data_IF_385190971735
#
_entry.id   IF_385190971735
#
_cell.length_a   1.000
_cell.length_b   1.000
_cell.length_c   1.000
_cell.angle_alpha   90.00
_cell.angle_beta   90.00
_cell.angle_gamma   90.00
#
_symmetry.space_group_name_H-M   'P 1'
#
loop_
_entity.id
_entity.type
_entity.pdbx_description
1 polymer ?
#
# COMPACT_ATOMS: atom_id res chain seq x y z
N UNK A 1 -5.63 -10.61 75.35
CA UNK A 1 -5.15 -11.24 74.71
C UNK A 1 -6.01 -10.70 73.24
N UNK A 2 -4.94 -9.50 72.99
CA UNK A 2 -5.44 -8.29 71.92
C UNK A 2 -5.20 -8.63 70.13
N UNK A 3 -6.18 -8.92 69.62
CA UNK A 3 -5.81 -9.18 68.38
C UNK A 3 -5.84 -8.10 67.72
N UNK A 4 -5.02 -7.84 67.34
CA UNK A 4 -4.27 -7.09 66.06
C UNK A 4 -4.93 -7.19 64.61
N UNK A 5 -5.87 -6.60 64.33
CA UNK A 5 -6.23 -6.55 62.82
C UNK A 5 -5.11 -5.25 61.92
N UNK A 6 -4.68 -5.60 61.22
CA UNK A 6 -3.73 -5.15 60.20
C UNK A 6 -4.82 -4.75 58.80
N UNK A 7 -4.91 -3.45 58.51
CA UNK A 7 -5.74 -3.39 57.14
C UNK A 7 -4.88 -3.50 55.95
N UNK A 8 -5.06 -4.51 55.42
CA UNK A 8 -4.40 -4.81 54.25
C UNK A 8 -5.15 -3.48 52.93
N UNK A 9 -4.17 -2.51 52.42
CA UNK A 9 -4.54 -1.09 51.99
C UNK A 9 -4.71 -2.27 50.46
N UNK A 10 -6.03 -2.27 49.85
CA UNK A 10 -6.51 -2.64 48.37
C UNK A 10 -5.52 -2.13 47.37
N UNK A 11 -4.73 -0.92 47.52
CA UNK A 11 -4.20 0.45 46.87
C UNK A 11 -3.10 -0.20 45.81
N UNK A 12 -2.48 -1.40 46.48
CA UNK A 12 -1.11 -1.91 45.98
C UNK A 12 -1.56 -2.80 44.64
N UNK A 13 -2.47 -3.78 44.87
CA UNK A 13 -2.62 -4.97 44.06
C UNK A 13 -3.54 -4.53 42.40
N UNK A 14 -4.10 -3.10 42.49
CA UNK A 14 -4.20 -2.46 41.61
C UNK A 14 -2.93 -2.02 40.45
N UNK A 15 -2.21 -1.59 41.04
CA UNK A 15 -0.76 -0.76 40.66
C UNK A 15 -0.08 -2.05 39.62
N UNK A 16 0.10 -3.22 40.24
CA UNK A 16 0.47 -4.46 39.89
C UNK A 16 -0.04 -4.51 37.87
N UNK A 17 -1.02 -4.91 38.61
CA UNK A 17 -2.33 -5.26 37.17
C UNK A 17 -2.17 -3.75 35.82
N UNK A 18 -1.92 -2.50 36.46
CA UNK A 18 -1.78 -1.56 35.17
C UNK A 18 -0.47 -1.65 34.65
N UNK A 19 0.41 -1.69 35.52
CA UNK A 19 2.26 -2.36 34.92
C UNK A 19 2.06 -3.85 34.23
N UNK A 20 1.09 -4.33 34.32
CA UNK A 20 1.23 -5.65 33.81
C UNK A 20 0.35 -5.22 32.05
N UNK A 21 -0.11 -4.64 32.04
CA UNK A 21 -1.39 -4.31 31.33
C UNK A 21 -0.69 -2.87 30.35
N UNK A 22 0.60 -2.48 30.94
CA UNK A 22 0.79 -1.02 29.82
C UNK A 22 2.66 -2.17 29.38
N UNK A 23 2.25 -3.74 29.20
CA UNK A 23 3.37 -3.91 28.53
C UNK A 23 2.37 -3.70 27.36
N UNK A 24 2.94 -2.38 26.55
CA UNK A 24 2.06 -2.08 25.24
C UNK A 24 2.51 -3.61 24.67
N UNK A 25 1.21 -3.69 23.47
CA UNK A 25 1.52 -5.00 22.42
C UNK A 25 2.33 -3.75 21.27
N UNK A 26 3.97 -3.88 21.52
CA UNK A 26 4.76 -3.63 20.54
C UNK A 26 4.47 -4.56 19.74
N UNK A 27 3.90 -4.63 18.55
CA UNK A 27 4.11 -5.18 17.05
C UNK A 27 5.84 -5.45 17.08
N UNK A 28 6.22 -6.76 17.55
CA UNK A 28 8.19 -7.30 17.91
C UNK A 28 8.13 -7.13 16.32
N UNK A 29 9.22 -6.23 16.61
CA UNK A 29 9.58 -5.85 14.95
C UNK A 29 10.29 -6.94 14.67
N UNK A 30 9.99 -7.63 13.13
CA UNK A 30 10.17 -8.60 12.68
C UNK A 30 11.60 -8.44 11.99
N UNK A 31 11.63 -7.21 11.55
CA UNK A 31 13.19 -6.35 10.56
C UNK A 31 13.86 -5.94 11.32
N UNK A 32 15.38 -6.31 11.51
CA UNK A 32 16.64 -5.42 12.24
C UNK A 32 16.78 -4.78 11.34
N UNK A 33 16.54 -3.66 11.79
CA UNK A 33 17.24 -2.18 11.70
C UNK A 33 18.64 -2.34 11.12
N UNK A 34 19.77 -1.62 10.69
CA UNK A 34 21.04 -1.09 10.65
C UNK A 34 21.44 -0.44 12.17
N UNK A 35 22.28 -0.47 12.71
CA UNK A 35 23.21 -0.26 13.70
C UNK A 35 22.82 1.57 13.91
N UNK A 36 21.69 2.51 14.98
CA UNK A 36 21.36 3.64 14.38
C UNK A 36 19.96 3.69 13.47
N UNK A 37 19.82 3.11 12.92
CA UNK A 37 18.48 3.04 11.87
C UNK A 37 17.34 3.24 12.90
N UNK A 38 16.32 4.36 12.37
CA UNK A 38 15.42 4.51 12.99
C UNK A 38 14.26 4.85 11.88
N UNK A 39 13.04 3.99 11.84
CA UNK A 39 11.67 4.87 11.29
C UNK A 39 10.57 4.70 11.92
N UNK A 40 10.51 6.45 12.54
CA UNK A 40 9.45 6.66 13.28
C UNK A 40 7.96 6.78 12.80
N UNK A 41 7.89 6.68 11.48
CA UNK A 41 6.96 6.78 10.24
C UNK A 41 6.84 6.30 9.37
N UNK A 42 5.49 5.83 8.50
CA UNK A 42 5.16 5.15 7.51
C UNK A 42 4.15 5.82 6.44
N UNK A 43 4.90 6.87 5.96
CA UNK A 43 3.92 7.51 5.30
C UNK A 43 3.51 7.48 3.71
N UNK A 44 3.01 7.53 3.40
CA UNK A 44 2.16 6.45 2.33
C UNK A 44 1.37 7.23 1.18
N UNK A 45 1.48 6.90 0.23
CA UNK A 45 0.58 7.81 -1.42
C UNK A 45 0.75 6.67 -2.30
N UNK A 46 -0.04 6.54 -3.07
CA UNK A 46 -0.64 5.91 -4.67
C UNK A 46 -2.16 5.60 -4.80
N UNK A 47 -2.15 4.25 -5.07
CA UNK A 47 -3.20 3.58 -5.54
C UNK A 47 -4.00 2.60 -4.73
N UNK A 48 -4.86 1.67 -5.21
CA UNK A 48 -5.30 0.75 -4.57
C UNK A 48 -4.78 -0.22 -3.25
N UNK A 49 -3.57 -0.43 -3.90
CA UNK A 49 -2.55 -1.09 -3.38
C UNK A 49 -2.26 -0.65 -1.85
N UNK A 50 -1.70 0.18 -1.55
CA UNK A 50 -2.22 0.52 -0.23
C UNK A 50 -2.97 1.68 0.40
N UNK A 51 -4.31 2.03 -0.40
CA UNK A 51 -5.15 2.62 0.23
C UNK A 51 -6.20 1.90 1.24
N UNK A 52 -6.14 2.85 2.46
CA UNK A 52 -6.97 2.16 3.48
C UNK A 52 -8.55 2.79 3.72
N UNK A 53 -9.05 3.05 2.93
CA UNK A 53 -10.23 3.77 3.17
C UNK A 53 -10.34 5.14 2.64
N UNK A 54 -9.33 6.03 1.86
CA UNK A 54 -9.79 7.44 1.58
C UNK A 54 -11.01 7.58 0.63
N UNK A 55 -11.23 6.39 -0.03
CA UNK A 55 -12.04 6.61 -1.07
C UNK A 55 -13.43 6.02 -0.66
N UNK A 56 -13.94 6.11 0.86
CA UNK A 56 -14.91 5.50 1.05
C UNK A 56 -15.97 6.34 1.45
N UNK A 57 -15.75 7.94 1.32
CA UNK A 57 -16.80 8.93 0.83
C UNK A 57 -16.93 9.87 -0.12
N UNK A 58 -16.24 9.27 -1.25
CA UNK A 58 -15.96 9.30 -2.67
C UNK A 58 -17.03 9.29 -3.11
N UNK A 59 -18.02 10.14 -4.40
CA UNK A 59 -18.50 9.60 -5.41
C UNK A 59 -18.25 8.79 -6.34
N UNK A 60 -17.98 8.02 -5.49
CA UNK A 60 -16.75 6.52 -6.71
C UNK A 60 -17.63 5.27 -6.76
N UNK A 61 -17.19 4.73 -7.86
CA UNK A 61 -17.31 3.17 -7.85
C UNK A 61 -16.18 2.26 -7.07
N UNK A 62 -15.11 2.68 -7.29
CA UNK A 62 -13.55 2.57 -6.51
C UNK A 62 -13.60 2.50 -5.19
N UNK A 63 -14.76 1.66 -3.97
CA UNK A 63 -14.63 1.61 -3.13
C UNK A 63 -14.78 0.22 -2.50
N UNK A 64 -14.35 0.04 -1.31
CA UNK A 64 -14.02 -1.31 -0.55
C UNK A 64 -14.48 -1.49 0.76
N UNK A 65 -15.86 -0.65 1.00
CA UNK A 65 -15.97 -0.55 2.50
C UNK A 65 -17.56 -0.92 2.13
N UNK A 66 -17.31 -2.06 2.28
CA UNK A 66 -18.84 -2.87 2.26
C UNK A 66 -18.13 -4.48 2.29
N UNK A 67 -18.85 -5.49 2.46
CA UNK A 67 -18.58 -7.03 2.49
C UNK A 67 -18.64 -7.59 1.27
N UNK A 68 -17.35 -8.61 0.62
CA UNK A 68 -16.54 -9.14 1.08
C UNK A 68 -15.37 -8.53 1.64
N UNK A 69 -14.92 -7.58 1.45
CA UNK A 69 -13.64 -6.62 1.91
C UNK A 69 -13.76 -7.00 3.10
N UNK A 70 -12.54 -7.16 3.47
CA UNK A 70 -11.95 -6.99 5.41
C UNK A 70 -12.71 -8.32 6.02
N UNK A 71 -12.88 -9.18 5.80
CA UNK A 71 -13.51 -10.63 5.79
C UNK A 71 -12.29 -11.13 7.19
N UNK A 72 -11.10 -10.87 6.85
CA UNK A 72 -9.93 -11.30 7.55
C UNK A 72 -9.31 -10.62 8.25
N UNK A 73 -10.03 -9.71 8.36
CA UNK A 73 -9.40 -8.17 9.19
C UNK A 73 -10.27 -7.76 10.73
N UNK A 74 -9.47 -7.77 11.49
CA UNK A 74 -10.00 -7.58 12.85
C UNK A 74 -11.63 -7.64 12.76
N UNK A 75 -12.18 -8.51 13.51
CA UNK A 75 -13.64 -8.42 12.86
C UNK A 75 -14.62 -8.34 11.66
N UNK A 76 -14.32 -8.50 11.14
CA UNK A 76 -14.41 -8.81 9.78
C UNK A 76 -15.10 -7.40 9.30
N UNK A 77 -14.28 -6.59 9.40
CA UNK A 77 -14.80 -4.81 9.27
C UNK A 77 -14.40 -4.54 8.09
N UNK A 78 -15.43 -4.25 6.85
CA UNK A 78 -14.72 -3.59 5.74
C UNK A 78 -14.24 -2.49 5.99
N UNK A 79 -13.21 -2.14 5.85
CA UNK A 79 -12.42 -0.33 6.27
C UNK A 79 -11.94 0.49 4.71
N UNK A 80 -12.44 -0.19 3.89
CA UNK A 80 -11.95 0.26 2.59
C UNK A 80 -10.66 -0.04 2.21
N UNK A 81 -9.87 -0.90 2.55
CA UNK A 81 -8.40 -1.79 1.94
C UNK A 81 -9.48 -2.49 0.78
N UNK A 82 -8.47 -2.74 -0.48
CA UNK A 82 -8.97 -3.32 -1.41
C UNK A 82 -8.51 -4.49 -1.36
N UNK A 83 -8.69 -5.50 -0.29
CA UNK A 83 -7.84 -7.01 0.17
C UNK A 83 -8.96 -7.76 1.40
N UNK A 84 -9.01 -9.02 1.47
CA UNK A 84 -9.70 -9.73 2.14
C UNK A 84 -9.10 -8.94 3.94
N UNK A 85 -8.09 -8.59 3.99
CA UNK A 85 -7.14 -8.27 5.52
C UNK A 85 -6.32 -6.88 5.00
N UNK A 86 -5.05 -7.05 5.52
CA UNK A 86 -4.38 -5.69 5.75
C UNK A 86 -3.62 -5.93 4.44
N UNK A 87 -3.22 -5.06 4.00
CA UNK A 87 -2.75 -4.30 2.10
C UNK A 87 -1.02 -3.90 2.75
N UNK A 88 -0.24 -4.20 1.58
CA UNK A 88 1.10 -4.34 2.02
C UNK A 88 1.73 -2.86 3.11
N UNK A 89 1.42 -1.66 2.85
CA UNK A 89 1.09 -0.70 4.25
C UNK A 89 1.18 -0.92 5.88
N UNK A 90 0.05 -1.86 5.59
CA UNK A 90 0.05 -2.34 7.11
C UNK A 90 1.17 -3.31 7.47
N UNK A 91 1.14 -4.16 6.59
CA UNK A 91 2.53 -5.48 6.77
C UNK A 91 3.46 -4.53 6.98
N UNK A 92 4.25 -3.49 6.15
CA UNK A 92 5.27 -2.99 5.94
C UNK A 92 5.94 -2.36 7.53
N UNK A 93 4.55 -1.39 7.67
CA UNK A 93 4.20 -0.68 9.15
C UNK A 93 4.54 -2.08 10.94
N UNK A 94 4.03 -2.99 10.30
CA UNK A 94 4.04 -4.26 11.39
C UNK A 94 5.23 -4.66 11.31
N UNK A 95 5.77 -5.50 10.13
CA UNK A 95 7.57 -5.93 10.40
C UNK A 95 8.40 -5.38 10.82
N UNK A 96 8.28 -3.96 10.58
CA UNK A 96 9.24 -2.65 11.35
C UNK A 96 8.77 -2.30 12.59
N UNK A 97 7.66 -2.91 13.36
CA UNK A 97 7.20 -2.56 14.64
C UNK A 97 6.40 -1.75 14.99
N UNK A 98 6.25 -0.69 13.93
CA UNK A 98 5.61 0.89 14.24
C UNK A 98 4.43 1.22 14.52
N UNK A 99 2.99 -0.17 13.74
CA UNK A 99 2.11 0.07 14.42
C UNK A 99 1.24 -1.51 13.47
N UNK A 100 0.32 -1.62 13.75
CA UNK A 100 -0.42 -2.77 13.46
C UNK A 100 -1.17 -2.73 12.19
N UNK A 101 -1.20 -1.36 12.08
CA UNK A 101 -2.23 -1.00 10.72
C UNK A 101 -1.99 0.37 10.28
N UNK A 102 -1.76 1.06 9.29
CA UNK A 102 -2.25 2.21 8.96
C UNK A 102 -3.25 3.01 8.30
N UNK A 103 -3.50 4.03 9.17
CA UNK A 103 -5.05 4.60 9.07
C UNK A 103 -4.91 5.13 7.48
N UNK A 104 -5.75 5.75 7.17
CA UNK A 104 -6.58 6.47 5.95
C UNK A 104 -6.42 8.25 6.66
N UNK A 105 -5.84 8.53 5.95
CA UNK A 105 -5.67 10.22 6.39
C UNK A 105 -6.98 10.53 6.56
N UNK A 106 -7.76 10.45 5.22
CA UNK A 106 -9.53 11.12 5.30
C UNK A 106 -10.24 10.22 6.60
N UNK A 107 -9.85 9.09 7.33
CA UNK A 107 -10.78 8.99 8.05
C UNK A 107 -11.31 9.60 9.36
N UNK A 108 -12.28 9.80 9.16
CA UNK A 108 -12.84 10.84 10.33
C UNK A 108 -12.89 10.57 11.81
N UNK A 109 -12.34 9.11 12.00
CA UNK A 109 -11.78 8.68 13.02
C UNK A 109 -10.18 8.62 13.43
N UNK A 110 -9.61 9.20 12.70
CA UNK A 110 -7.98 9.36 12.49
C UNK A 110 -8.18 10.12 13.97
N UNK A 111 -6.99 9.22 14.33
CA UNK A 111 -6.65 9.90 16.10
C UNK A 111 -5.27 11.03 15.58
N UNK A 112 -5.14 12.42 16.30
CA UNK A 112 -3.88 13.18 16.16
C UNK A 112 -2.42 12.16 16.64
N UNK A 113 -2.66 11.54 17.26
CA UNK A 113 -1.41 10.21 17.42
C UNK A 113 -0.93 9.15 16.29
N UNK A 114 -1.90 8.88 15.73
CA UNK A 114 -1.92 8.35 14.53
C UNK A 114 -0.64 8.97 13.54
N UNK A 115 -0.82 10.04 13.38
CA UNK A 115 -0.08 11.55 12.50
C UNK A 115 1.14 11.36 12.94
N UNK A 116 1.64 10.81 13.99
CA UNK A 116 3.05 11.03 14.82
C UNK A 116 3.89 9.53 13.96
N UNK A 117 3.13 8.65 13.70
CA UNK A 117 3.66 6.94 13.16
C UNK A 117 3.55 6.99 12.05
N UNK A 118 2.50 7.92 10.81
CA UNK A 118 2.24 7.61 9.69
C UNK A 118 1.23 7.20 9.19
N UNK A 119 0.40 7.77 7.77
CA UNK A 119 -1.01 7.71 7.93
C UNK A 119 -1.00 7.08 6.35
N UNK A 120 -1.62 6.63 5.07
CA UNK A 120 -1.99 6.72 3.95
C UNK A 120 -3.05 7.79 3.48
N UNK A 121 -2.36 8.63 2.14
CA UNK A 121 -2.99 9.55 1.80
C UNK A 121 -3.66 8.67 0.59
N UNK A 122 -3.16 7.15 -0.16
CA UNK A 122 -3.25 6.80 -1.43
C UNK A 122 -4.74 6.33 -1.54
N UNK A 123 -5.20 6.81 -2.84
CA UNK A 123 -6.89 6.50 -3.34
C UNK A 123 -7.28 5.53 -4.71
N UNK A 124 -7.48 4.54 -4.00
CA UNK A 124 -8.23 3.08 -4.96
C UNK A 124 -8.30 4.04 -6.95
N UNK A 125 -7.47 3.64 -7.85
CA UNK A 125 -7.96 4.17 -9.03
C UNK A 125 -6.91 5.16 -9.69
N UNK A 126 -6.20 5.79 -8.61
CA UNK A 126 -5.43 6.63 -9.13
C UNK A 126 -3.99 6.24 -9.64
N UNK A 127 -3.05 7.41 -10.37
CA UNK A 127 -2.12 7.12 -11.32
C UNK A 127 -1.26 7.88 -11.47
N UNK A 128 -0.36 7.91 -12.08
CA UNK A 128 0.64 8.92 -12.55
C UNK A 128 -0.08 9.58 -13.78
N UNK A 129 -0.46 9.28 -14.57
CA UNK A 129 -1.26 9.85 -15.29
C UNK A 129 -2.37 11.31 -15.06
N UNK A 130 -2.13 12.01 -15.13
CA UNK A 130 -3.22 13.25 -14.48
C UNK A 130 -5.03 12.89 -15.21
N UNK A 131 -4.91 11.75 -15.93
CA UNK A 131 -6.32 11.47 -16.69
C UNK A 131 -6.32 10.08 -15.86
N UNK A 132 -5.71 9.66 -15.58
CA UNK A 132 -6.08 8.25 -14.79
C UNK A 132 -7.03 8.37 -13.71
N UNK A 133 -6.70 9.43 -12.50
CA UNK A 133 -7.77 9.55 -11.20
C UNK A 133 -8.97 10.63 -12.04
N UNK A 134 -9.37 11.09 -12.96
CA UNK A 134 -10.17 11.77 -13.13
C UNK A 134 -11.12 10.83 -13.81
N UNK A 135 -11.00 9.92 -14.53
CA UNK A 135 -11.66 8.49 -15.42
C UNK A 135 -12.75 7.76 -14.02
N UNK A 136 -11.77 7.37 -12.90
CA UNK A 136 -12.22 6.74 -11.87
C UNK A 136 -13.26 7.43 -10.70
N UNK A 137 -13.06 9.07 -10.93
CA UNK A 137 -13.58 9.81 -10.21
C UNK A 137 -12.89 9.82 -9.09
N UNK A 138 -11.55 10.07 -8.87
CA UNK A 138 -10.70 9.61 -7.52
C UNK A 138 -10.08 10.38 -6.80
N UNK A 139 -9.00 10.45 -5.60
CA UNK A 139 -7.95 11.80 -5.44
C UNK A 139 -6.83 11.35 -5.93
N UNK A 140 -6.41 12.78 -6.69
CA UNK A 140 -5.34 12.27 -7.52
C UNK A 140 -3.98 12.52 -6.89
N UNK A 141 -2.94 12.18 -7.45
CA UNK A 141 -1.35 11.84 -6.48
C UNK A 141 -1.30 13.86 -6.19
N UNK A 142 -1.62 14.67 -6.73
CA UNK A 142 -1.38 15.94 -6.76
C UNK A 142 -2.29 16.56 -5.24
N UNK A 143 -3.70 16.28 -5.22
CA UNK A 143 -4.34 16.16 -4.32
C UNK A 143 -3.60 15.25 -3.33
N UNK A 144 -3.04 13.90 -3.10
CA UNK A 144 -2.75 13.68 -1.70
C UNK A 144 -1.41 14.12 -1.11
N UNK A 145 -0.56 14.97 -2.47
CA UNK A 145 0.42 16.20 -1.92
C UNK A 145 0.30 17.13 -1.20
N UNK A 146 -1.16 17.62 -1.63
CA UNK A 146 -1.91 18.68 -0.84
C UNK A 146 -2.85 17.98 0.54
N UNK A 147 -2.59 16.97 0.61
CA UNK A 147 -3.38 16.41 1.85
C UNK A 147 -2.00 16.28 2.96
N UNK A 148 -0.85 15.93 2.60
CA UNK A 148 0.39 15.50 2.43
C UNK A 148 1.09 17.22 3.27
N UNK A 149 0.75 18.13 2.61
CA UNK A 149 1.57 19.47 2.89
C UNK A 149 0.24 19.81 4.06
N UNK A 150 -1.07 19.99 4.17
CA UNK A 150 -2.05 19.74 5.30
C UNK A 150 -1.76 18.87 6.60
N UNK A 151 -1.15 17.65 6.27
CA UNK A 151 -1.01 16.87 7.44
C UNK A 151 1.22 16.99 8.31
N UNK A 152 1.70 17.64 7.41
CA UNK A 152 3.15 18.65 7.31
C UNK A 152 2.32 19.82 8.45
N UNK A 153 1.81 20.14 8.11
CA UNK A 153 0.81 21.69 9.28
C UNK A 153 0.25 21.08 10.75
N UNK A 154 -0.20 20.04 10.43
CA UNK A 154 -0.86 19.33 11.82
C UNK A 154 0.31 18.89 12.65
N UNK A 155 0.93 17.92 11.87
CA UNK A 155 2.10 17.28 12.57
C UNK A 155 3.51 18.39 13.36
N UNK A 156 3.44 19.68 12.75
CA UNK A 156 3.86 21.00 13.24
C UNK A 156 3.69 21.27 14.52
N UNK A 157 2.11 21.43 14.15
CA UNK A 157 1.41 22.03 15.42
C UNK A 157 1.05 20.90 17.19
N UNK A 158 1.49 19.65 16.58
CA UNK A 158 1.43 18.41 17.65
C UNK A 158 3.13 17.75 18.02
N UNK A 159 3.79 18.12 17.30
CA UNK A 159 5.27 17.81 17.70
C UNK A 159 6.45 18.64 17.88
N UNK A 160 5.90 20.14 17.20
CA UNK A 160 7.12 21.23 16.69
C UNK A 160 7.86 20.96 15.51
N UNK A 161 8.42 21.96 15.49
CA UNK A 161 9.50 22.00 14.56
C UNK A 161 10.15 20.76 14.84
N UNK A 162 11.13 20.97 15.43
CA UNK A 162 12.40 19.98 15.71
C UNK A 162 11.79 18.41 15.47
N UNK A 163 10.77 18.08 16.08
CA UNK A 163 10.55 16.48 15.87
C UNK A 163 9.74 16.36 14.92
N UNK A 164 8.86 17.54 13.77
CA UNK A 164 8.44 17.41 12.45
C UNK A 164 9.52 16.89 11.46
N UNK A 165 10.52 18.22 11.19
CA UNK A 165 11.57 17.69 10.60
C UNK A 165 12.64 16.05 10.81
N UNK A 166 12.60 15.65 12.15
CA UNK A 166 12.84 14.30 12.31
C UNK A 166 12.38 13.65 11.78
N UNK A 167 10.53 13.72 12.17
CA UNK A 167 9.64 12.77 11.63
C UNK A 167 10.02 12.44 9.71
N UNK A 168 9.66 13.44 9.39
CA UNK A 168 10.06 13.36 7.89
C UNK A 168 11.27 13.36 7.24
N UNK A 169 12.16 14.05 7.79
CA UNK A 169 13.89 13.18 7.71
C UNK A 169 14.03 11.82 7.89
N UNK A 170 13.37 10.99 8.93
CA UNK A 170 13.72 9.67 9.23
C UNK A 170 12.85 8.57 8.68
N UNK A 171 11.29 8.90 8.54
CA UNK A 171 10.32 8.10 8.08
C UNK A 171 10.80 7.91 6.69
N UNK A 172 9.95 5.88 6.55
CA UNK A 172 9.70 5.79 4.72
C UNK A 172 8.34 6.34 4.63
N UNK A 173 9.27 6.97 3.05
CA UNK A 173 7.84 7.13 1.86
C UNK A 173 7.64 6.10 1.21
N UNK A 174 6.49 5.68 1.12
CA UNK A 174 6.33 4.60 0.26
C UNK A 174 5.40 5.59 -1.15
N UNK A 175 5.26 5.04 -2.16
CA UNK A 175 4.74 5.65 -3.44
C UNK A 175 4.16 4.45 -4.26
N UNK A 176 3.31 4.08 -4.28
CA UNK A 176 2.31 3.09 -5.10
C UNK A 176 1.68 3.73 -6.37
N UNK A 177 2.34 3.49 -7.38
CA UNK A 177 0.94 4.13 -8.97
C UNK A 177 1.81 3.69 -9.94
N UNK A 178 1.39 3.45 -11.56
CA UNK A 178 1.27 3.14 -12.22
C UNK A 178 0.41 2.12 -12.85
N UNK A 179 -0.41 1.32 -12.05
CA UNK A 179 -0.71 -0.17 -12.57
C UNK A 179 -2.12 0.29 -13.41
N UNK A 180 -2.82 1.11 -12.56
CA UNK A 180 -4.02 2.13 -13.20
C UNK A 180 -3.91 2.61 -14.57
N UNK A 181 -2.65 3.54 -14.81
CA UNK A 181 -1.97 4.11 -15.98
C UNK A 181 -2.49 3.20 -17.12
N UNK A 182 -1.76 1.77 -17.06
CA UNK A 182 -1.24 1.07 -18.07
C UNK A 182 -2.25 0.17 -18.27
N UNK A 183 -3.26 -0.71 -17.54
CA UNK A 183 -4.14 -1.45 -17.24
C UNK A 183 -5.13 -0.87 -17.81
N UNK A 184 -6.04 0.15 -16.59
CA UNK A 184 -6.79 0.75 -17.19
C UNK A 184 -7.33 2.16 -18.10
N UNK A 185 -6.52 3.08 -17.98
CA UNK A 185 -6.09 4.14 -18.46
C UNK A 185 -6.07 4.10 -19.89
N UNK A 186 -4.80 3.15 -20.59
CA UNK A 186 -4.08 2.94 -21.89
C UNK A 186 -4.72 1.79 -22.10
N UNK A 187 -4.69 0.73 -21.76
CA UNK A 187 -4.86 -0.45 -22.35
C UNK A 187 -6.34 -1.13 -22.29
N UNK A 188 -7.19 -0.96 -21.18
CA UNK A 188 -9.03 -0.98 -21.13
C UNK A 188 -9.32 0.21 -21.92
N UNK A 189 -9.51 1.16 -21.59
CA UNK A 189 -10.13 2.06 -22.14
C UNK A 189 -9.91 2.99 -23.47
N UNK A 190 -8.57 2.22 -23.32
CA UNK A 190 -7.81 2.99 -24.24
C UNK A 190 -7.55 4.48 -24.76
N UNK A 191 -8.36 5.18 -23.64
CA UNK A 191 -7.95 6.96 -23.70
C UNK A 191 -6.91 7.64 -24.17
N UNK A 192 -5.51 6.93 -24.19
CA UNK A 192 -4.55 7.46 -24.56
C UNK A 192 -4.34 6.84 -25.34
N UNK A 193 -4.65 5.53 -26.54
CA UNK A 193 -4.07 4.97 -27.29
C UNK A 193 -3.57 5.85 -28.56
N UNK A 194 -4.46 6.96 -28.80
CA UNK A 194 -4.41 7.80 -30.00
C UNK A 194 -3.23 8.86 -29.61
N UNK A 195 -3.05 9.37 -28.64
CA UNK A 195 -2.37 10.38 -28.28
C UNK A 195 -0.93 9.71 -27.89
N UNK A 196 -0.71 8.63 -27.63
CA UNK A 196 0.80 7.67 -27.13
C UNK A 196 0.77 7.07 -27.70
N UNK A 197 1.88 6.32 -27.78
CA UNK A 197 2.45 4.55 -28.27
C UNK A 197 3.11 4.70 -26.99
N UNK A 198 3.56 3.11 -26.44
CA UNK A 198 4.00 2.76 -25.42
C UNK A 198 4.96 3.47 -24.41
N UNK A 199 6.42 3.90 -25.18
CA UNK A 199 7.22 4.71 -25.24
C UNK A 199 6.62 5.99 -24.81
N UNK A 200 5.99 6.60 -25.53
CA UNK A 200 5.59 7.88 -24.93
C UNK A 200 4.81 7.88 -23.59
N UNK A 201 3.95 7.04 -23.66
CA UNK A 201 3.22 6.57 -22.48
C UNK A 201 4.13 6.57 -20.93
N UNK A 202 4.73 6.00 -21.21
CA UNK A 202 5.86 5.62 -20.43
C UNK A 202 6.40 7.00 -19.89
N UNK A 203 7.15 7.72 -20.84
CA UNK A 203 7.70 8.55 -20.75
C UNK A 203 7.16 9.86 -19.63
N UNK A 204 5.61 9.70 -20.23
CA UNK A 204 4.52 10.41 -19.17
C UNK A 204 4.65 10.50 -17.80
N UNK A 205 4.61 9.01 -17.69
CA UNK A 205 4.01 8.43 -16.13
C UNK A 205 5.83 8.27 -15.52
N UNK A 206 7.11 8.17 -15.90
CA UNK A 206 8.13 8.58 -15.46
C UNK A 206 8.40 10.32 -15.40
N UNK A 207 7.88 10.74 -15.73
CA UNK A 207 8.29 12.11 -15.52
C UNK A 207 6.88 12.53 -14.21
N UNK A 208 5.72 12.03 -14.33
CA UNK A 208 5.27 12.97 -12.99
C UNK A 208 5.53 12.02 -12.39
N UNK A 209 6.07 10.77 -12.22
CA UNK A 209 6.86 10.00 -10.85
C UNK A 209 7.79 10.74 -10.62
N UNK A 210 8.71 11.43 -11.57
CA UNK A 210 9.76 12.10 -10.90
C UNK A 210 9.76 13.33 -10.10
N UNK A 211 8.27 13.82 -10.82
CA UNK A 211 8.37 15.19 -10.48
C UNK A 211 7.35 15.04 -8.70
N UNK A 212 6.52 14.36 -8.40
CA UNK A 212 6.13 13.57 -7.34
C UNK A 212 6.97 13.41 -5.89
N UNK A 213 8.46 12.46 -6.89
CA UNK A 213 9.53 12.20 -5.76
C UNK A 213 10.10 13.58 -5.18
N UNK A 214 10.73 14.47 -6.38
CA UNK A 214 11.36 15.80 -6.04
C UNK A 214 10.35 16.63 -5.07
N UNK A 215 8.82 16.45 -5.03
CA UNK A 215 7.80 17.12 -4.23
C UNK A 215 8.13 16.77 -2.84
N UNK A 216 8.24 15.69 -2.88
CA UNK A 216 8.14 15.17 -1.25
C UNK A 216 9.76 15.45 -0.92
N UNK A 217 10.64 15.17 -1.48
CA UNK A 217 12.33 15.57 -1.52
C UNK A 217 12.10 16.70 -0.77
N UNK A 218 11.93 18.17 -1.62
CA UNK A 218 11.07 19.23 -1.23
C UNK A 218 10.69 19.42 -0.10
N UNK A 219 9.76 18.65 0.46
CA UNK A 219 8.97 19.22 1.65
C UNK A 219 9.61 17.97 3.04
N UNK A 220 10.79 17.47 2.56
CA UNK A 220 11.60 17.00 3.45
C UNK A 220 11.72 15.37 3.70
N UNK A 221 11.25 14.94 2.84
CA UNK A 221 11.36 13.63 2.68
C UNK A 221 12.69 13.22 2.38
N UNK A 222 13.55 12.29 3.28
CA UNK A 222 14.44 11.36 2.66
C UNK A 222 15.00 10.14 2.32
N UNK A 223 13.81 9.47 2.42
CA UNK A 223 13.61 7.58 2.64
C UNK A 223 12.54 7.56 1.76
N UNK A 224 12.54 7.29 0.19
CA UNK A 224 11.54 7.37 -0.38
C UNK A 224 11.75 6.45 -1.05
N UNK A 225 10.91 4.89 -1.02
CA UNK A 225 10.59 3.98 -1.97
C UNK A 225 9.50 4.05 -2.98
N UNK A 226 9.87 3.73 -4.07
CA UNK A 226 8.48 3.76 -4.78
C UNK A 226 8.67 2.46 -5.74
N UNK A 227 7.40 2.32 -5.86
CA UNK A 227 7.02 0.61 -6.28
C UNK A 227 7.24 0.66 -7.57
N UNK A 228 7.42 -0.65 -8.32
CA UNK A 228 7.24 -0.91 -10.05
C UNK A 228 5.94 -1.45 -10.06
N UNK A 229 5.90 -1.32 -11.26
CA UNK A 229 4.52 -1.75 -11.97
C UNK A 229 4.58 -3.47 -11.87
N UNK A 230 3.64 -4.40 -11.36
CA UNK A 230 3.27 -5.12 -10.95
C UNK A 230 3.67 -6.01 -12.86
N UNK A 231 2.87 -7.29 -13.01
CA UNK A 231 3.22 -8.32 -13.53
C UNK A 231 1.50 -7.89 -14.43
N UNK A 232 1.65 -6.79 -14.45
CA UNK A 232 0.11 -6.50 -14.52
C UNK A 232 -1.04 -7.09 -15.56
N UNK A 233 -0.18 -7.37 -16.86
CA UNK A 233 -1.44 -8.57 -17.42
C UNK A 233 -1.21 -9.40 -17.09
N UNK A 234 -0.81 -10.59 -16.15
CA UNK A 234 -1.07 -11.55 -15.48
C UNK A 234 -2.57 -11.11 -14.22
N UNK A 235 -3.03 -10.06 -14.25
CA UNK A 235 -4.20 -10.20 -12.74
C UNK A 235 -5.64 -10.62 -13.51
N UNK A 236 -6.18 -11.17 -12.82
CA UNK A 236 -7.53 -11.53 -13.75
C UNK A 236 -8.10 -11.48 -14.86
N UNK A 237 -8.32 -10.01 -14.25
CA UNK A 237 -9.23 -8.87 -15.14
C UNK A 237 -8.73 -8.77 -16.02
N UNK A 238 -7.10 -8.47 -16.21
CA UNK A 238 -6.22 -8.20 -17.39
C UNK A 238 -6.29 -9.92 -18.35
N UNK A 239 -6.17 -10.69 -17.52
CA UNK A 239 -6.25 -12.04 -18.44
C UNK A 239 -6.98 -12.44 -19.04
N UNK A 240 -8.42 -11.63 -18.55
CA UNK A 240 -10.29 -12.21 -19.47
C UNK A 240 -9.91 -10.67 -20.36
N UNK A 241 -9.61 -9.90 -20.10
CA UNK A 241 -9.34 -8.58 -21.11
C UNK A 241 -8.64 -8.40 -22.49
N UNK A 242 -7.55 -8.77 -21.93
CA UNK A 242 -6.42 -9.25 -22.70
C UNK A 242 -5.63 -10.24 -23.30
N UNK A 243 -6.10 -11.41 -22.70
CA UNK A 243 -5.47 -13.00 -22.23
C UNK A 243 -5.67 -13.69 -23.65
N UNK A 244 -6.42 -13.36 -24.77
CA UNK A 244 -7.42 -14.24 -25.67
C UNK A 244 -7.95 -15.31 -24.82
N UNK A 245 -8.65 -16.03 -25.73
CA UNK A 245 -9.52 -17.42 -25.20
C UNK A 245 -9.02 -18.26 -24.09
N UNK A 246 -8.24 -18.31 -23.50
CA UNK A 246 -6.75 -18.99 -22.79
C UNK A 246 -6.51 -18.13 -21.74
N UNK A 247 -6.91 -17.05 -21.46
CA UNK A 247 -7.19 -16.00 -20.26
C UNK A 247 -5.65 -15.92 -20.09
N UNK A 248 -4.47 -16.01 -20.79
CA UNK A 248 -3.13 -15.89 -20.85
C UNK A 248 -2.66 -14.46 -20.21
N UNK A 249 -1.51 -14.09 -19.92
CA UNK A 249 -1.51 -13.03 -19.60
C UNK A 249 -0.82 -12.22 -20.56
N UNK A 250 -2.05 -10.82 -20.67
CA UNK A 250 -1.64 -9.94 -21.07
C UNK A 250 -0.15 -9.24 -21.65
N UNK A 251 0.80 -10.01 -22.77
CA UNK A 251 2.00 -9.35 -22.85
C UNK A 251 2.45 -8.37 -23.12
N UNK A 252 1.38 -7.13 -24.39
CA UNK A 252 1.66 -6.32 -24.57
C UNK A 252 1.68 -5.43 -23.22
N UNK A 253 0.54 -5.86 -21.88
CA UNK A 253 0.38 -4.96 -20.81
C UNK A 253 1.82 -4.79 -20.15
N UNK A 254 2.56 -6.25 -19.91
CA UNK A 254 3.77 -6.58 -19.45
C UNK A 254 4.56 -5.78 -20.24
N UNK A 255 4.87 -5.72 -21.28
CA UNK A 255 6.02 -4.50 -21.94
C UNK A 255 5.59 -3.79 -21.67
N UNK A 256 4.89 -3.18 -21.39
CA UNK A 256 4.18 -1.33 -21.04
C UNK A 256 4.85 -1.13 -19.89
N UNK A 257 4.57 -2.48 -18.74
CA UNK A 257 5.26 -2.59 -17.25
C UNK A 257 6.26 -2.63 -17.12
N UNK A 258 7.30 -3.47 -17.79
CA UNK A 258 8.71 -3.54 -18.06
C UNK A 258 9.25 -2.58 -18.14
N UNK A 259 8.86 -1.60 -19.12
CA UNK A 259 9.39 -0.70 -20.05
C UNK A 259 9.22 0.31 -19.15
N UNK A 260 8.12 0.82 -18.25
CA UNK A 260 8.24 1.77 -17.16
C UNK A 260 9.18 1.56 -16.00
N UNK A 261 9.19 0.26 -15.56
CA UNK A 261 9.82 -0.31 -14.17
C UNK A 261 11.61 0.08 -14.87
N UNK A 262 11.78 0.23 -15.91
CA UNK A 262 13.03 0.25 -16.54
C UNK A 262 13.64 1.93 -16.62
N UNK A 263 12.44 2.24 -16.82
CA UNK A 263 12.70 3.82 -16.75
C UNK A 263 12.55 4.92 -15.61
N UNK A 264 11.53 4.15 -14.68
CA UNK A 264 11.19 4.15 -13.47
C UNK A 264 13.08 4.30 -12.15
N UNK A 265 13.39 2.89 -12.65
CA UNK A 265 14.98 2.86 -11.90
C UNK A 265 16.02 3.42 -12.68
N UNK A 266 16.28 3.59 -13.54
CA UNK A 266 16.96 5.16 -14.48
C UNK A 266 16.63 6.50 -13.54
N UNK A 267 15.18 6.73 -13.48
CA UNK A 267 15.37 7.52 -13.04
C UNK A 267 15.49 8.16 -11.59
N UNK A 268 15.12 7.16 -10.90
CA UNK A 268 15.47 7.04 -9.20
C UNK A 268 17.06 6.88 -8.89
N UNK A 269 17.94 6.12 -9.92
CA UNK A 269 19.25 6.51 -9.21
C UNK A 269 20.13 7.52 -10.23
N UNK A 270 18.80 8.68 -10.56
CA UNK A 270 20.12 9.78 -11.60
C UNK A 270 19.54 10.79 -9.70
N UNK A 271 18.60 10.73 -9.52
CA UNK A 271 18.44 11.34 -7.85
C UNK A 271 19.69 11.37 -6.74
N UNK A 272 20.37 10.26 -7.09
CA UNK A 272 22.04 10.31 -5.97
C UNK A 272 22.23 11.08 -6.30
N UNK A 273 22.41 11.73 -7.46
CA UNK A 273 23.39 12.75 -7.95
C UNK A 273 22.98 14.40 -7.30
N UNK A 274 21.77 14.64 -7.46
CA UNK A 274 21.06 15.07 -7.82
C UNK A 274 20.38 16.15 -6.50
N UNK A 275 20.30 15.34 -5.25
CA UNK A 275 19.38 14.91 -4.32
C UNK A 275 20.58 14.47 -3.40
N UNK A 276 21.58 14.75 -3.11
CA UNK A 276 22.48 13.66 -1.73
C UNK A 276 22.24 13.26 -0.66
N UNK A 277 21.19 13.90 -0.04
CA UNK A 277 20.99 13.92 1.20
C UNK A 277 19.47 12.53 1.29
N UNK A 278 19.33 12.07 0.12
CA UNK A 278 18.34 11.74 -0.35
C UNK A 278 18.48 10.13 -0.54
N UNK A 279 17.38 8.90 0.20
CA UNK A 279 17.76 7.68 0.01
C UNK A 279 16.63 7.57 -0.94
N UNK A 280 16.69 7.03 -2.59
CA UNK A 280 15.56 6.63 -3.51
C UNK A 280 15.71 5.22 -3.82
N UNK A 281 14.84 4.24 -3.47
CA UNK A 281 14.83 2.56 -3.31
C UNK A 281 14.00 2.70 -4.44
N UNK A 282 14.23 1.92 -5.95
CA UNK A 282 13.27 1.56 -6.31
C UNK A 282 12.57 -0.15 -5.71
N UNK A 283 11.60 -0.40 -5.62
CA UNK A 283 10.73 -1.10 -4.77
C UNK A 283 10.47 -2.10 -5.56
N UNK A 284 11.12 -3.48 -6.48
CA UNK A 284 10.64 -4.18 -7.45
C UNK A 284 9.81 -5.31 -6.83
N UNK A 285 7.89 -4.62 -7.67
CA UNK A 285 7.22 -6.04 -7.17
C UNK A 285 7.15 -6.95 -8.40
N UNK A 286 7.66 -6.60 -9.11
CA UNK A 286 7.00 -7.38 -10.99
C UNK A 286 7.75 -9.04 -10.87
N UNK A 287 9.02 -9.03 -10.05
CA UNK A 287 9.76 -10.28 -10.42
C UNK A 287 8.62 -11.43 -9.02
N UNK A 288 8.90 -10.58 -7.72
CA UNK A 288 8.16 -11.41 -6.74
C UNK A 288 7.06 -11.59 -7.00
N UNK A 289 6.15 -10.81 -7.28
CA UNK A 289 4.58 -11.60 -7.92
C UNK A 289 4.71 -12.50 -9.15
N UNK A 290 5.22 -12.66 -10.07
CA UNK A 290 5.49 -13.26 -11.21
C UNK A 290 6.10 -14.42 -10.44
N UNK A 291 7.20 -14.73 -9.98
CA UNK A 291 7.58 -15.41 -9.43
C UNK A 291 6.48 -16.45 -8.16
N UNK A 292 5.64 -16.03 -7.77
CA UNK A 292 4.51 -16.28 -6.77
C UNK A 292 3.89 -17.03 -7.94
N UNK A 293 3.11 -16.49 -9.08
CA UNK A 293 2.01 -16.99 -10.37
C UNK A 293 3.06 -18.09 -10.56
N UNK A 294 4.08 -18.33 -11.39
CA UNK A 294 5.01 -19.32 -11.39
C UNK A 294 4.96 -20.46 -10.47
N UNK A 295 5.28 -20.26 -9.71
CA UNK A 295 5.69 -21.34 -8.45
C UNK A 295 4.34 -21.12 -7.30
N UNK A 296 3.23 -21.23 -7.78
CA UNK A 296 2.34 -20.97 -5.93
C UNK A 296 2.54 -21.70 -5.12
N UNK A 297 3.04 -23.65 -5.23
CA UNK A 297 2.78 -24.40 -4.28
C UNK A 297 4.16 -24.01 -3.52
N UNK A 298 4.93 -23.64 -3.98
CA UNK A 298 5.96 -22.63 -2.52
C UNK A 298 5.57 -21.96 -1.72
N UNK A 299 4.75 -21.47 -1.55
CA UNK A 299 3.69 -20.17 -0.62
C UNK A 299 2.49 -20.89 -0.48
N UNK A 300 1.67 -22.40 -0.46
CA UNK A 300 0.52 -22.90 -0.57
C UNK A 300 -0.72 -22.75 -1.16
N UNK A 301 0.01 -21.92 -2.39
CA UNK A 301 -0.67 -21.14 -3.75
C UNK A 301 -1.30 -22.05 -4.49
N UNK A 302 -2.68 -22.66 -4.70
CA UNK A 302 -3.29 -23.24 -5.87
C UNK A 302 -4.06 -22.60 -7.19
N UNK A 303 -4.60 -21.05 -6.55
CA UNK A 303 -5.30 -20.49 -7.76
C UNK A 303 -4.49 -19.39 -8.14
N UNK A 304 -4.18 -18.84 -8.90
CA UNK A 304 -3.02 -18.23 -9.77
C UNK A 304 -4.04 -17.21 -10.98
N UNK A 305 -4.86 -17.54 -11.26
CA UNK A 305 -5.47 -16.63 -12.23
C UNK A 305 -6.97 -16.14 -11.99
N UNK A 306 -8.37 -16.39 -11.33
CA UNK A 306 -8.86 -15.94 -10.85
C UNK A 306 -9.02 -15.49 -9.45
N UNK A 307 -9.70 -14.36 -9.32
CA UNK A 307 -10.07 -13.78 -7.57
C UNK A 307 -10.78 -14.38 -7.14
N UNK A 308 -10.80 -14.87 -5.50
CA UNK A 308 -11.25 -15.40 -4.73
C UNK A 308 -13.02 -15.13 -5.01
N UNK A 309 -13.30 -13.51 -5.23
CA UNK A 309 -14.82 -13.36 -5.44
C UNK A 309 -15.06 -13.21 -6.28
N UNK A 310 -16.28 -13.81 -6.50
CA UNK A 310 -17.20 -13.80 -7.76
C UNK A 310 -16.75 -14.45 -8.67
N UNK A 311 -17.14 -14.43 -10.09
CA UNK A 311 -16.24 -15.72 -10.60
C UNK A 311 -14.83 -15.44 -10.63
N UNK A 312 -14.46 -14.82 -10.01
CA UNK A 312 -12.78 -14.38 -10.27
C UNK A 312 -12.32 -13.50 -11.43
N UNK A 313 -12.76 -13.39 -12.34
CA UNK A 313 -12.32 -13.34 -13.99
C UNK A 313 -12.79 -11.19 -13.78
N UNK A 314 -13.70 -10.52 -13.53
CA UNK A 314 -13.85 -9.65 -13.95
C UNK A 314 -14.05 -8.58 -12.43
N UNK A 315 -14.72 -9.08 -11.61
CA UNK A 315 -15.19 -8.86 -9.95
C UNK A 315 -13.89 -8.12 -9.07
N UNK A 316 -14.22 -6.50 -9.21
CA UNK A 316 -13.37 -5.43 -8.56
C UNK A 316 -14.49 -4.41 -8.08
N UNK A 317 -13.97 -4.31 -6.67
CA UNK A 317 -14.61 -3.04 -6.37
C UNK A 317 -15.91 -3.33 -6.10
N UNK A 318 -17.14 -2.31 -6.39
CA UNK A 318 -18.50 -2.43 -6.10
C UNK A 318 -18.79 -3.91 -7.02
N UNK A 319 -18.27 -4.51 -7.81
CA UNK A 319 -18.42 -5.84 -8.70
C UNK A 319 -18.20 -6.95 -8.20
N UNK A 320 -17.38 -7.00 -6.82
CA UNK A 320 -17.36 -7.63 -6.14
C UNK A 320 -17.45 -7.31 -4.46
N UNK A 321 -19.05 -7.79 -4.47
CA UNK A 321 -19.75 -7.81 -3.71
C UNK A 321 -20.88 -8.77 -3.04
N UNK A 322 -22.03 -8.25 -2.26
CA UNK A 322 -23.09 -9.59 -1.56
C UNK A 322 -24.01 -10.12 -2.50
N UNK A 323 -23.68 -9.82 -4.09
CA UNK A 323 -24.83 -10.15 -5.00
C UNK A 323 -24.30 -11.04 -5.86
N UNK A 324 -22.31 -10.94 -5.55
CA UNK A 324 -21.06 -11.80 -6.61
C UNK A 324 -21.79 -12.83 -6.42
N UNK A 325 -21.36 -14.17 -7.35
CA UNK A 325 -21.02 -15.45 -7.31
C UNK A 325 -20.21 -15.78 -5.62
N UNK A 326 -21.08 -16.50 -4.65
CA UNK A 326 -20.45 -16.76 -3.83
C UNK A 326 -18.65 -16.40 -3.41
N UNK A 327 -18.03 -16.22 -2.46
CA UNK A 327 -16.57 -15.94 -2.27
C UNK A 327 -16.05 -17.41 -2.28
N UNK A 328 -14.87 -17.60 -2.75
CA UNK A 328 -14.16 -18.97 -2.66
C UNK A 328 -14.12 -19.30 -1.00
N UNK A 329 -13.97 -20.94 -0.95
CA UNK A 329 -14.24 -21.35 0.21
C UNK A 329 -13.03 -21.42 0.82
N UNK A 330 -11.76 -21.31 0.37
CA UNK A 330 -10.59 -21.41 0.84
C UNK A 330 -9.70 -20.10 0.85
N UNK A 331 -9.55 -19.33 0.99
CA UNK A 331 -9.09 -17.60 0.76
C UNK A 331 -7.36 -18.15 0.31
N UNK A 332 -6.93 -18.96 1.62
CA UNK A 332 -5.74 -19.18 1.34
C UNK A 332 -4.65 -20.06 0.45
N UNK A 333 -5.49 -20.22 -0.13
CA UNK A 333 -5.21 -21.08 -1.79
C UNK A 333 -5.32 -20.16 -2.87
N UNK A 334 -5.66 -19.07 -2.68
CA UNK A 334 -6.25 -17.90 -3.84
C UNK A 334 -4.63 -16.91 -3.75
N UNK A 335 -4.01 -16.43 -4.83
CA UNK A 335 -2.99 -15.31 -5.04
C UNK A 335 -3.84 -13.95 -4.74
N UNK A 336 -4.92 -14.14 -5.41
CA UNK A 336 -6.07 -12.61 -5.85
C UNK A 336 -6.92 -12.81 -5.24
N UNK A 337 -7.37 -11.93 -4.33
CA UNK A 337 -8.45 -11.48 -3.56
C UNK A 337 -9.80 -11.48 -4.30
N UNK A 338 -9.97 -10.35 -4.87
CA UNK A 338 -10.46 -10.04 -6.38
C UNK A 338 -9.82 -10.24 -7.59
N UNK A 339 -10.48 -9.53 -8.63
CA UNK A 339 -9.56 -10.08 -9.93
C UNK A 339 -8.67 -8.69 -10.30
N UNK A 340 -8.13 -8.04 -9.10
CA UNK A 340 -7.41 -7.05 -9.56
C UNK A 340 -6.14 -6.81 -8.28
N UNK A 341 -6.85 -7.03 -7.23
CA UNK A 341 -5.36 -7.55 -6.00
C UNK A 341 -5.32 -8.64 -5.12
N UNK A 342 -4.40 -8.91 -4.93
CA UNK A 342 -3.70 -9.96 -3.95
C UNK A 342 -4.68 -9.96 -2.63
N UNK A 343 -4.36 -11.37 -2.04
CA UNK A 343 -4.98 -11.64 -0.71
C UNK A 343 -4.04 -10.91 0.13
N UNK A 344 -4.41 -10.67 1.79
CA UNK A 344 -3.27 -10.81 2.92
C UNK A 344 -2.43 -11.75 2.92
N UNK A 345 -2.58 -12.75 2.89
CA UNK A 345 -1.68 -13.66 2.50
C UNK A 345 -0.35 -14.02 1.51
N UNK A 346 -0.63 -13.57 -0.09
CA UNK A 346 0.05 -13.21 -0.84
C UNK A 346 0.63 -11.83 -0.49
N UNK A 347 0.30 -10.82 0.04
CA UNK A 347 0.67 -9.49 0.22
C UNK A 347 1.89 -9.82 0.96
N UNK A 348 1.64 -10.59 2.47
CA UNK A 348 2.50 -11.14 3.46
C UNK A 348 3.82 -11.80 3.09
N UNK A 349 3.66 -12.55 2.14
CA UNK A 349 4.50 -13.65 1.54
C UNK A 349 5.61 -12.48 0.51
N UNK A 350 4.51 -11.54 0.26
CA UNK A 350 5.63 -10.66 -1.00
C UNK A 350 6.55 -9.82 0.23
N UNK A 351 5.63 -8.99 0.32
CA UNK A 351 6.16 -8.13 1.84
C UNK A 351 7.50 -8.43 2.49
N UNK A 352 7.18 -9.22 3.00
CA UNK A 352 8.50 -9.88 4.09
C UNK A 352 9.62 -10.18 2.74
N UNK A 353 9.75 -10.93 1.92
CA UNK A 353 10.84 -11.41 0.94
C UNK A 353 11.29 -10.01 0.70
N UNK A 354 10.27 -8.75 0.15
CA UNK A 354 10.91 -7.87 -0.37
C UNK A 354 11.56 -7.24 0.61
N UNK A 355 10.70 -6.58 1.47
CA UNK A 355 11.21 -5.68 2.65
C UNK A 355 13.00 -6.08 3.31
N UNK A 356 12.73 -7.60 3.18
CA UNK A 356 14.62 -8.54 3.27
C UNK A 356 15.36 -8.09 2.58
N UNK A 357 14.84 -7.83 1.71
CA UNK A 357 16.10 -7.45 0.63
C UNK A 357 16.21 -6.07 0.33
N UNK A 358 15.31 -4.76 0.71
CA UNK A 358 15.57 -3.65 0.08
C UNK A 358 15.88 -2.77 1.78
N UNK A 359 15.46 -3.00 2.71
CA UNK A 359 15.66 -2.55 4.13
C UNK A 359 17.00 -1.38 4.21
N UNK A 360 18.18 -2.45 3.89
CA UNK A 360 19.27 -1.28 3.46
C UNK A 360 19.45 -0.69 2.85
N UNK A 361 18.96 -0.05 1.91
CA UNK A 361 19.03 0.78 0.63
C UNK A 361 18.63 2.14 1.32
N UNK A 362 17.48 2.18 2.80
CA UNK A 362 16.90 2.71 3.12
C UNK A 362 17.99 3.69 3.88
N UNK A 363 19.50 3.06 4.16
CA UNK A 363 20.37 3.82 4.97
C UNK A 363 21.59 3.77 4.46
#
# INVERSE_FOLDING_TARGET
METIVFPFSSKFLWAKYLLVFALFISAKALIKLPINGTIPAVIVFGDSIVDAGNNNDLNTVIRCDFLPYGQDFAGGVPTGRFCNGKVPSDLIAEELGIKDIVPAYLDPTLKTQDLLTGVTFASGGTGYDPLTPKLASVISLGEQLNYFKEYIRKLKAIAGEEKTNFILAKSMFLVVAGSDDIANTYFVLRARKLQYDVPAYTDLMVNSAAEFVKELYGLGARKIGVFSTPPIGCVPSQRTLGGGIERECAEDYNVAAILFNKKLSSVLNSFKTSMPDGRFVYIDVYNPLLGLIQNPQKNGFEVVDNGCCGTGNIEVAILCNKLSPSTCTDVSKYIFWDSYHPTEKAYRALVTLILQNIIGDFF
#
